data_IF_716855776012
#
_entry.id   IF_716855776012
#
_cell.length_a   1.000
_cell.length_b   1.000
_cell.length_c   1.000
_cell.angle_alpha   90.00
_cell.angle_beta   90.00
_cell.angle_gamma   90.00
#
_symmetry.space_group_name_H-M   'P 1'
#
loop_
_entity.id
_entity.type
_entity.pdbx_description
1 polymer ?
#
# COMPACT_ATOMS: atom_id res chain seq x y z
N UNK A 1 9.21 -4.70 9.94
CA UNK A 1 8.97 -5.80 9.28
C UNK A 1 8.66 -5.25 7.56
N UNK A 2 8.63 -6.10 6.57
CA UNK A 2 8.71 -5.29 5.04
C UNK A 2 7.35 -5.08 4.91
N UNK A 3 6.53 -4.22 4.68
CA UNK A 3 5.38 -3.31 4.63
C UNK A 3 5.04 -2.52 3.47
N UNK A 4 3.98 -2.20 3.06
CA UNK A 4 3.54 -1.15 2.36
C UNK A 4 4.15 -0.02 2.55
N UNK A 5 4.28 0.32 4.00
CA UNK A 5 4.84 1.94 4.10
C UNK A 5 6.33 1.77 3.87
N UNK A 6 7.43 0.60 4.75
CA UNK A 6 8.95 0.26 4.62
C UNK A 6 8.84 0.51 2.97
N UNK A 7 8.20 -0.06 1.75
CA UNK A 7 8.56 -0.41 0.61
C UNK A 7 8.34 0.89 -0.23
N UNK A 8 6.90 1.62 0.10
CA UNK A 8 6.96 2.89 -0.44
C UNK A 8 7.95 3.97 -0.15
N UNK A 9 8.42 4.38 1.33
CA UNK A 9 9.17 4.89 1.90
C UNK A 9 10.73 4.66 0.83
N UNK A 10 11.24 3.43 0.73
CA UNK A 10 12.60 3.31 -0.52
C UNK A 10 12.48 3.65 -1.67
N UNK A 11 11.28 4.38 -2.25
CA UNK A 11 11.23 4.61 -3.63
C UNK A 11 11.57 5.92 -3.59
N UNK A 12 12.34 6.31 -4.78
CA UNK A 12 11.31 7.89 -5.08
C UNK A 12 10.69 8.28 -5.58
N UNK A 13 10.65 9.77 -5.66
CA UNK A 13 9.22 10.71 -6.25
C UNK A 13 9.03 10.04 -7.69
N UNK A 14 9.93 10.04 -8.53
CA UNK A 14 9.43 9.90 -9.35
C UNK A 14 9.08 8.06 -9.93
N UNK A 15 9.81 7.14 -8.92
CA UNK A 15 8.84 5.88 -8.89
C UNK A 15 7.89 5.57 -7.87
N UNK A 16 7.46 6.28 -6.71
CA UNK A 16 5.93 6.58 -6.52
C UNK A 16 5.39 7.26 -7.57
N UNK A 17 5.52 8.32 -8.09
CA UNK A 17 4.56 8.98 -9.26
C UNK A 17 4.51 7.42 -10.66
N UNK A 18 5.30 6.85 -10.71
CA UNK A 18 4.98 6.17 -12.12
C UNK A 18 4.43 4.78 -11.58
N UNK A 19 4.73 4.57 -10.13
CA UNK A 19 3.84 3.49 -9.65
C UNK A 19 2.32 3.42 -9.48
N UNK A 20 2.25 4.88 -9.07
CA UNK A 20 0.55 5.08 -8.84
C UNK A 20 0.00 5.28 -9.76
N UNK A 21 0.34 5.58 -11.28
CA UNK A 21 -0.47 5.55 -12.79
C UNK A 21 -0.40 4.22 -12.77
N UNK A 22 0.67 3.24 -12.60
CA UNK A 22 0.45 1.96 -13.75
C UNK A 22 -0.38 1.04 -12.39
N UNK A 23 -0.61 1.58 -11.70
CA UNK A 23 -1.43 0.75 -10.22
C UNK A 23 -2.82 1.17 -10.32
N UNK A 24 -3.17 2.13 -11.51
CA UNK A 24 -4.46 3.10 -11.43
C UNK A 24 -4.69 3.45 -9.79
N UNK A 25 -3.81 3.90 -8.68
CA UNK A 25 -4.15 4.72 -7.80
C UNK A 25 -3.84 5.72 -7.78
N UNK A 26 -4.50 7.13 -7.01
CA UNK A 26 -4.04 8.04 -7.11
C UNK A 26 -3.31 8.17 -5.82
N UNK A 27 -2.00 9.41 -6.11
CA UNK A 27 -1.06 9.84 -5.32
C UNK A 27 -1.22 10.01 -3.86
N UNK A 28 -1.80 11.03 -3.94
CA UNK A 28 -2.50 11.51 -2.50
C UNK A 28 -3.10 10.32 -2.05
N UNK A 29 -3.56 9.69 -2.39
CA UNK A 29 -4.45 8.51 -2.36
C UNK A 29 -3.50 7.28 -1.29
N UNK A 30 -2.32 7.17 -2.03
CA UNK A 30 -1.54 6.00 -1.21
C UNK A 30 -0.94 6.98 -0.55
N UNK A 31 -0.11 8.36 -0.68
CA UNK A 31 1.31 8.86 0.12
C UNK A 31 0.02 9.12 1.23
N UNK A 32 -1.26 9.40 1.45
CA UNK A 32 -1.73 10.22 2.93
C UNK A 32 -2.43 9.32 3.12
N UNK A 33 -3.09 8.25 2.44
CA UNK A 33 -3.97 7.35 3.49
C UNK A 33 -3.59 5.88 3.41
N UNK A 34 -3.02 5.30 2.27
CA UNK A 34 -3.00 3.84 2.11
C UNK A 34 -1.59 3.46 2.84
N UNK A 35 -1.00 4.11 2.74
CA UNK A 35 1.25 3.82 3.51
C UNK A 35 0.36 4.31 5.25
N UNK A 36 -0.56 4.85 5.32
CA UNK A 36 -0.47 5.24 6.67
C UNK A 36 -1.41 4.61 7.31
N UNK A 37 -2.35 3.79 6.61
CA UNK A 37 -3.31 2.86 7.25
C UNK A 37 -4.69 3.96 7.71
N UNK A 38 -4.84 4.83 7.08
CA UNK A 38 -6.27 5.49 7.36
C UNK A 38 -6.88 5.48 6.46
N UNK A 39 -7.53 4.34 5.56
CA UNK A 39 -8.41 4.11 4.38
C UNK A 39 -7.85 2.53 4.42
N UNK A 40 -9.31 1.68 4.53
CA UNK A 40 -9.14 0.46 3.87
C UNK A 40 -8.85 0.63 2.32
N UNK A 41 -8.17 0.20 1.26
CA UNK A 41 -8.38 -0.51 0.23
C UNK A 41 -9.47 -1.27 -0.46
N UNK A 42 -9.80 -0.99 -1.78
CA UNK A 42 -11.10 -2.77 -2.08
C UNK A 42 -9.91 -3.57 -2.27
N UNK A 43 -10.58 -4.61 -2.63
CA UNK A 43 -9.79 -5.49 -2.90
C UNK A 43 -9.14 -5.46 -4.64
N UNK A 44 -10.10 -5.00 -5.10
CA UNK A 44 -9.31 -4.82 -6.51
C UNK A 44 -8.30 -3.78 -6.47
N UNK A 45 -8.10 -2.83 -5.46
CA UNK A 45 -7.12 -1.61 -5.19
C UNK A 45 -5.54 -2.46 -5.11
N UNK A 46 -5.97 -3.56 -3.54
CA UNK A 46 -5.09 -4.71 -3.34
C UNK A 46 -4.60 -5.24 -4.27
N UNK A 47 -5.15 -6.08 -5.46
CA UNK A 47 -4.71 -6.68 -6.08
C UNK A 47 -4.28 -5.86 -7.46
N UNK A 48 -4.56 -4.52 -7.80
CA UNK A 48 -3.57 -3.85 -8.65
C UNK A 48 -2.08 -2.96 -7.72
N UNK A 49 -1.60 -2.86 -6.57
CA UNK A 49 -0.90 -2.64 -5.68
C UNK A 49 -0.03 -3.59 -5.96
N UNK A 50 -0.36 -5.00 -5.43
CA UNK A 50 0.40 -6.48 -5.65
C UNK A 50 1.11 -6.23 -6.69
N UNK A 51 0.05 -6.36 -8.20
CA UNK A 51 0.63 -7.23 -9.55
C UNK A 51 1.72 -5.39 -10.16
N UNK A 52 1.53 -4.12 -9.72
CA UNK A 52 2.17 -3.09 -10.06
C UNK A 52 3.64 -3.26 -9.20
N UNK A 53 3.83 -4.13 -7.84
CA UNK A 53 4.88 -3.84 -6.98
C UNK A 53 6.17 -4.46 -7.98
N UNK A 54 6.11 -5.73 -8.67
CA UNK A 54 6.87 -6.51 -9.33
C UNK A 54 7.33 -7.47 -8.26
N UNK A 55 6.25 -8.03 -7.66
CA UNK A 55 6.87 -8.85 -6.36
C UNK A 55 7.28 -8.58 -5.16
N UNK A 56 7.40 -7.47 -5.08
CA UNK A 56 7.82 -6.64 -3.35
C UNK A 56 6.95 -6.53 -2.59
N UNK A 57 5.44 -5.94 -2.88
CA UNK A 57 4.39 -6.28 -2.12
C UNK A 57 3.69 -7.82 -2.62
N UNK A 58 3.14 -8.84 -1.63
CA UNK A 58 2.78 -9.68 -1.94
C UNK A 58 0.98 -9.50 -0.99
N UNK A 59 -0.08 -10.09 -1.42
CA UNK A 59 -1.38 -9.89 -1.06
C UNK A 59 -0.95 -10.16 0.61
N UNK A 60 -0.72 -11.45 0.80
CA UNK A 60 -0.50 -11.76 2.54
C UNK A 60 0.09 -10.31 3.04
N UNK A 61 1.17 -10.20 2.64
CA UNK A 61 2.09 -8.65 3.19
C UNK A 61 1.00 -7.37 3.53
N UNK A 62 0.31 -7.19 2.40
CA UNK A 62 -0.25 -6.25 2.16
C UNK A 62 -1.46 -6.50 3.15
N UNK A 63 -2.84 -7.20 2.94
CA UNK A 63 -3.87 -7.68 4.48
C UNK A 63 -3.29 -7.75 5.00
N UNK A 64 -2.08 -8.42 5.59
CA UNK A 64 -1.78 -8.05 7.23
C UNK A 64 -1.07 -6.76 7.66
N UNK A 65 -0.55 -6.14 6.83
CA UNK A 65 -0.50 -5.17 7.23
C UNK A 65 -1.49 -3.98 7.60
N UNK A 66 -3.01 -4.11 6.84
CA UNK A 66 -4.29 -3.18 6.88
C UNK A 66 -5.11 -4.05 8.21
N UNK A 67 -4.90 -5.64 8.16
CA UNK A 67 -5.39 -5.93 9.29
C UNK A 67 -4.61 -5.49 10.65
N UNK A 68 -3.50 -5.70 10.93
CA UNK A 68 -3.03 -5.54 11.88
C UNK A 68 -3.18 -4.14 12.98
N UNK A 69 -3.42 -3.30 11.87
CA UNK A 69 -3.91 -2.07 12.82
C UNK A 69 -5.16 -1.82 13.23
N UNK A 70 -6.23 -2.62 12.93
CA UNK A 70 -7.41 -2.83 13.53
C UNK A 70 -7.78 -3.46 15.05
N UNK A 71 -6.76 -4.28 15.40
CA UNK A 71 -6.35 -4.98 16.15
C UNK A 71 -5.98 -4.04 17.58
N UNK A 72 -5.77 -2.93 16.94
CA UNK A 72 -5.33 -1.20 18.08
C UNK A 72 -6.12 -0.60 18.60
N UNK A 73 -7.25 -1.05 17.86
CA UNK A 73 -8.86 0.17 17.99
C UNK A 73 -9.68 -0.66 18.96
N UNK A 74 -9.34 -1.42 19.76
CA UNK A 74 -10.15 -2.18 20.75
C UNK A 74 -9.57 -2.69 21.90
N UNK A 75 -8.89 -1.78 22.78
CA UNK A 75 -8.85 -1.72 23.89
C UNK A 75 -8.91 0.07 24.29
#
# INVERSE_FOLDING_TARGET
>A
MFNLYSWWRGLTQEQRKKFCVNANVGYRYMDNHLVHRNKNPSIKTVDSIVRNSNGEITHKGLIEFFLTWNKKSTI
#
